data_IF_056344105590
#
_entry.id   IF_056344105590
#
_cell.length_a   1.000
_cell.length_b   1.000
_cell.length_c   1.000
_cell.angle_alpha   90.00
_cell.angle_beta   90.00
_cell.angle_gamma   90.00
#
_symmetry.space_group_name_H-M   'P 1'
#
loop_
_entity.id
_entity.type
_entity.pdbx_description
1 polymer ?
#
# COMPACT_ATOMS: atom_id res chain seq x y z
N UNK A 1 -20.63 -9.23 -1.92
CA UNK A 1 -19.06 -9.40 -1.81
C UNK A 1 -18.69 -7.38 -2.08
N UNK A 2 -17.94 -7.03 -1.85
CA UNK A 2 -17.16 -5.67 -2.28
C UNK A 2 -16.60 -5.66 -3.23
N UNK A 3 -16.49 -4.57 -4.07
CA UNK A 3 -15.74 -4.60 -5.41
C UNK A 3 -14.15 -3.79 -5.24
N UNK A 4 -13.14 -4.43 -5.52
CA UNK A 4 -11.82 -3.61 -5.39
C UNK A 4 -11.86 -1.99 -5.44
N UNK A 5 -12.95 -1.45 -6.03
CA UNK A 5 -12.65 0.15 -5.82
C UNK A 5 -13.11 0.19 -4.81
N UNK A 6 -14.24 -0.32 -4.16
CA UNK A 6 -14.65 -0.04 -2.68
C UNK A 6 -14.34 0.00 -1.49
N UNK A 7 -13.39 -1.55 -1.64
CA UNK A 7 -12.49 -1.71 -0.76
C UNK A 7 -11.07 -0.77 -0.63
N UNK A 8 -10.85 0.13 -1.93
CA UNK A 8 -9.56 0.64 -2.15
C UNK A 8 -9.61 2.41 -1.23
N UNK A 9 -11.39 2.65 -1.85
CA UNK A 9 -12.16 3.79 -1.20
C UNK A 9 -12.00 3.86 0.18
N UNK A 10 -12.52 2.54 1.10
CA UNK A 10 -12.83 2.38 2.71
C UNK A 10 -10.96 2.72 2.73
N UNK A 11 -10.46 1.97 2.56
CA UNK A 11 -8.66 1.81 2.72
C UNK A 11 -8.24 2.61 2.89
N UNK A 12 -8.56 3.94 1.79
CA UNK A 12 -7.86 5.24 2.06
C UNK A 12 -8.66 6.26 2.79
N UNK A 13 -9.87 6.00 3.21
CA UNK A 13 -10.64 6.76 3.93
C UNK A 13 -10.00 6.28 6.01
N UNK A 14 -9.63 4.95 6.09
CA UNK A 14 -8.79 4.52 6.73
C UNK A 14 -7.61 5.08 6.89
N UNK A 15 -6.73 5.16 5.98
CA UNK A 15 -5.98 6.00 6.37
C UNK A 15 -5.93 7.26 6.89
N UNK A 16 -6.49 7.76 6.70
CA UNK A 16 -7.20 9.42 6.36
C UNK A 16 -7.28 9.31 8.39
N UNK A 17 -8.61 8.63 8.31
CA UNK A 17 -8.81 8.48 9.56
C UNK A 17 -8.06 8.22 10.78
N UNK A 18 -7.29 6.79 10.56
CA UNK A 18 -6.47 6.56 11.76
C UNK A 18 -4.94 6.91 11.92
N UNK A 19 -4.52 6.73 11.04
CA UNK A 19 -3.61 7.36 10.27
C UNK A 19 -2.71 8.68 10.19
N UNK A 20 -3.81 9.27 9.87
CA UNK A 20 -3.71 10.21 9.69
C UNK A 20 -3.24 11.07 8.49
N UNK A 21 -3.43 10.43 7.21
CA UNK A 21 -2.52 10.98 5.64
C UNK A 21 -3.85 11.92 5.40
N UNK A 22 -4.20 12.80 5.58
CA UNK A 22 -4.96 13.54 5.10
C UNK A 22 -3.94 14.42 4.15
N UNK A 23 -4.86 15.69 3.42
CA UNK A 23 -4.15 16.63 2.49
C UNK A 23 -3.03 17.54 3.22
N UNK A 24 -3.71 17.96 4.45
CA UNK A 24 -2.60 18.60 5.13
C UNK A 24 -1.62 17.94 5.82
N UNK A 25 -1.57 16.63 6.51
CA UNK A 25 -1.10 16.34 6.47
C UNK A 25 0.25 15.33 5.72
N UNK A 26 -0.29 15.10 4.86
CA UNK A 26 0.74 15.04 3.37
C UNK A 26 1.50 15.87 3.64
N UNK A 27 1.29 17.21 3.59
CA UNK A 27 2.47 18.54 3.41
C UNK A 27 3.87 17.92 3.90
N UNK A 28 3.88 17.15 4.89
CA UNK A 28 5.44 16.94 5.03
C UNK A 28 5.59 15.37 4.65
N UNK A 29 5.27 15.21 3.67
CA UNK A 29 5.58 13.62 3.04
C UNK A 29 5.56 14.11 1.17
N UNK A 30 6.30 13.43 0.70
CA UNK A 30 6.66 13.95 -0.73
C UNK A 30 5.47 12.98 -1.28
N UNK A 31 4.85 13.26 -2.34
CA UNK A 31 3.51 11.83 -3.22
C UNK A 31 4.49 10.87 -3.60
N UNK A 32 5.93 11.14 -3.83
CA UNK A 32 6.73 9.57 -3.70
C UNK A 32 6.82 8.40 -2.94
N UNK A 33 7.28 9.28 -1.63
CA UNK A 33 6.83 8.43 -0.78
C UNK A 33 5.86 7.11 -0.83
N UNK A 34 4.28 7.72 -1.02
CA UNK A 34 3.62 7.23 -0.77
C UNK A 34 3.04 6.25 -2.11
N UNK A 35 3.97 6.84 -3.17
CA UNK A 35 4.48 5.29 -4.22
C UNK A 35 5.04 4.77 -4.42
N UNK A 36 6.05 4.54 -3.70
CA UNK A 36 7.03 4.16 -3.18
C UNK A 36 6.46 2.78 -1.57
N UNK A 37 5.73 3.26 -1.01
CA UNK A 37 4.99 2.49 -0.40
C UNK A 37 3.97 1.35 -1.27
N UNK A 38 3.49 1.97 -1.80
CA UNK A 38 2.62 0.99 -2.70
C UNK A 38 3.46 -0.09 -3.90
N UNK A 39 4.92 0.35 -3.98
CA UNK A 39 4.99 -0.61 -4.95
C UNK A 39 5.64 -1.82 -3.84
N UNK A 40 5.69 -1.30 -2.57
CA UNK A 40 6.12 -2.04 -1.99
C UNK A 40 5.07 -3.29 -1.04
N UNK A 41 4.15 -2.75 -1.42
CA UNK A 41 2.31 -3.81 -0.78
C UNK A 41 2.68 -4.16 -2.16
N UNK A 42 2.82 -3.87 -3.39
CA UNK A 42 2.26 -4.50 -4.35
C UNK A 42 3.09 -5.90 -4.92
N UNK A 43 4.70 -5.55 -4.44
CA UNK A 43 5.13 -6.78 -4.63
C UNK A 43 5.39 -7.77 -3.46
N UNK A 44 4.96 -6.80 -2.91
CA UNK A 44 4.19 -7.74 -1.46
C UNK A 44 3.09 -9.14 -1.80
N UNK A 45 2.15 -8.50 -2.54
CA UNK A 45 0.82 -9.28 -2.95
C UNK A 45 1.66 -10.05 -4.33
N UNK A 46 2.24 -9.78 -5.50
CA UNK A 46 2.95 -10.79 -6.32
C UNK A 46 3.82 -11.78 -5.67
N UNK A 47 4.82 -11.75 -4.65
CA UNK A 47 4.69 -12.78 -3.54
C UNK A 47 4.03 -13.84 -3.28
N UNK A 48 2.97 -13.48 -2.55
CA UNK A 48 1.95 -14.51 -2.05
C UNK A 48 1.51 -14.84 -3.53
N UNK A 49 0.64 -14.06 -4.22
CA UNK A 49 0.33 -14.52 -5.74
C UNK A 49 0.91 -15.94 -6.10
N UNK A 50 2.61 -15.76 -6.34
CA UNK A 50 3.21 -16.49 -6.97
C UNK A 50 3.28 -17.93 -5.95
N UNK A 51 3.33 -17.78 -4.75
CA UNK A 51 3.53 -19.05 -3.99
C UNK A 51 2.59 -19.62 -3.95
N UNK A 52 0.84 -19.02 -4.07
CA UNK A 52 -0.30 -20.14 -4.31
C UNK A 52 0.10 -20.82 -5.94
N UNK A 53 0.38 -19.81 -6.20
CA UNK A 53 0.38 -20.59 -8.01
C UNK A 53 1.37 -21.74 -8.27
N UNK A 54 2.29 -21.62 -7.21
CA UNK A 54 3.26 -23.10 -6.96
C UNK A 54 3.23 -24.10 -6.32
N UNK A 55 1.87 -23.67 -5.55
CA UNK A 55 1.42 -24.80 -4.75
C UNK A 55 1.89 -24.50 -3.04
N UNK A 56 3.19 -23.29 -2.82
CA UNK A 56 3.69 -23.43 -1.54
C UNK A 56 2.36 -22.68 -0.98
N UNK A 57 1.82 -23.51 0.66
CA UNK A 57 1.45 -23.00 1.46
C UNK A 57 2.02 -22.77 2.94
N UNK A 58 3.62 -22.56 3.35
CA UNK A 58 4.03 -22.42 3.97
C UNK A 58 3.95 -20.89 4.64
N UNK A 59 3.28 -20.34 5.39
CA UNK A 59 2.53 -19.09 5.77
C UNK A 59 3.89 -18.51 6.41
N UNK A 60 4.70 -18.87 6.89
CA UNK A 60 6.08 -18.08 7.51
C UNK A 60 6.82 -17.61 6.70
N UNK A 61 7.05 -18.71 5.67
CA UNK A 61 8.05 -18.33 4.37
C UNK A 61 7.77 -17.43 3.49
N UNK A 62 6.49 -17.21 3.32
CA UNK A 62 5.79 -16.48 2.59
C UNK A 62 5.81 -15.29 3.16
N UNK A 63 5.58 -14.58 4.40
CA UNK A 63 5.48 -13.85 5.12
C UNK A 63 6.41 -13.36 5.00
N UNK A 64 7.93 -14.33 5.69
CA UNK A 64 9.54 -13.59 5.60
C UNK A 64 9.90 -13.25 3.86
N UNK A 65 9.35 -13.66 2.70
CA UNK A 65 9.33 -13.30 1.61
C UNK A 65 8.81 -11.71 1.47
N UNK A 66 7.61 -11.49 1.65
CA UNK A 66 7.01 -10.52 1.30
C UNK A 66 7.60 -9.46 2.20
N UNK A 67 8.47 -9.78 3.83
CA UNK A 67 8.90 -8.63 4.57
C UNK A 67 9.98 -8.09 3.82
N UNK A 68 10.35 -8.83 3.03
CA UNK A 68 11.46 -8.21 2.16
C UNK A 68 11.21 -7.28 1.31
N UNK A 69 10.35 -7.09 0.60
CA UNK A 69 9.83 -6.27 -0.11
C UNK A 69 9.64 -4.91 0.26
N UNK A 70 9.80 -4.67 1.67
CA UNK A 70 9.87 -3.41 2.42
C UNK A 70 11.40 -2.78 2.30
N UNK A 71 12.41 -3.42 1.44
CA UNK A 71 13.60 -2.41 1.10
C UNK A 71 13.60 -1.07 0.88
N UNK A 72 12.47 -0.79 -0.06
CA UNK A 72 12.21 0.90 -0.32
C UNK A 72 11.30 1.48 0.58
N UNK A 73 10.35 0.70 1.28
CA UNK A 73 9.28 1.18 2.17
C UNK A 73 10.12 2.54 2.52
N UNK A 74 9.39 3.85 3.08
CA UNK A 74 9.66 5.15 3.44
C UNK A 74 10.29 4.55 4.95
N UNK A 75 11.77 5.60 5.01
CA UNK A 75 12.02 5.48 6.33
C UNK A 75 11.22 6.10 7.37
N UNK A 76 10.89 5.30 8.48
CA UNK A 76 10.16 5.77 9.54
C UNK A 76 8.57 5.13 9.78
N UNK A 77 8.40 4.97 8.66
CA UNK A 77 7.15 3.96 8.42
C UNK A 77 7.24 2.82 8.39
N UNK A 78 5.65 1.91 8.66
CA UNK A 78 5.75 1.05 9.50
C UNK A 78 5.30 0.05 7.90
N UNK A 79 5.93 -1.18 7.75
CA UNK A 79 5.24 -1.90 6.31
C UNK A 79 5.13 -2.55 7.26
N UNK A 80 3.31 -3.40 6.82
CA UNK A 80 2.81 -4.56 7.47
C UNK A 80 2.19 -5.13 6.59
N UNK A 81 3.10 -6.21 5.96
CA UNK A 81 2.17 -6.86 4.28
C UNK A 81 1.01 -7.95 5.59
N UNK A 82 0.74 -8.43 4.62
CA UNK A 82 -1.18 -8.64 4.99
C UNK A 82 -1.38 -9.88 3.97
N UNK A 83 -2.55 -10.19 4.04
CA UNK A 83 -3.22 -11.24 2.65
C UNK A 83 -2.45 -10.70 1.63
N UNK A 84 -3.00 -11.61 0.57
CA UNK A 84 -2.73 -10.81 -1.11
C UNK A 84 -3.85 -9.80 -1.45
N UNK A 85 -5.08 -10.05 -0.95
CA UNK A 85 -6.38 -8.94 -1.37
C UNK A 85 -5.74 -7.13 -0.32
N UNK A 86 -5.29 -7.79 0.32
CA UNK A 86 -5.07 -6.96 1.74
C UNK A 86 -3.99 -5.74 1.47
N UNK A 87 -2.95 -6.51 0.81
CA UNK A 87 -1.22 -5.41 0.59
C UNK A 87 -1.76 -4.91 -1.39
N UNK A 88 -2.34 -5.72 -1.70
CA UNK A 88 -3.43 -4.96 -2.91
C UNK A 88 -4.21 -3.48 -2.90
N UNK A 89 -4.88 -3.60 -1.82
CA UNK A 89 -5.86 -2.76 -1.31
C UNK A 89 -5.11 -1.69 -0.70
N UNK A 90 -4.36 -1.92 0.40
CA UNK A 90 -3.20 -0.70 0.77
C UNK A 90 -2.20 -0.17 -0.74
N UNK A 91 -1.76 -0.90 -1.41
CA UNK A 91 -1.15 -0.25 -2.57
C UNK A 91 -2.30 0.37 -3.00
N UNK A 92 -3.23 -0.09 -3.81
CA UNK A 92 -4.26 0.94 -4.73
C UNK A 92 -4.83 2.43 -3.51
N UNK A 93 -5.11 2.32 -2.45
CA UNK A 93 -5.05 3.66 -1.60
C UNK A 93 -4.00 4.09 -1.35
N UNK A 94 -2.57 3.86 -1.13
CA UNK A 94 -1.69 4.57 -1.36
C UNK A 94 -1.35 5.69 -2.49
N UNK A 95 -1.44 4.52 -3.94
CA UNK A 95 -1.28 5.36 -5.11
C UNK A 95 -2.37 6.57 -5.05
N UNK A 96 -3.80 6.32 -4.29
CA UNK A 96 -5.04 7.53 -4.19
C UNK A 96 -4.17 8.86 -3.52
N UNK A 97 -3.35 8.37 -2.60
CA UNK A 97 -3.18 9.46 -1.77
C UNK A 97 -2.32 10.46 -2.36
N UNK A 98 -1.32 9.11 -3.00
CA UNK A 98 -0.07 10.02 -4.16
C UNK A 98 -1.09 11.35 -5.15
N UNK A 99 -1.95 10.93 -5.42
CA UNK A 99 -2.73 12.02 -6.38
C UNK A 99 -3.57 12.79 -5.76
N UNK A 100 -3.88 12.59 -4.72
CA UNK A 100 -4.28 13.69 -3.61
C UNK A 100 -3.48 14.65 -3.13
N UNK A 101 -2.36 14.13 -3.02
CA UNK A 101 -0.95 14.84 -2.73
C UNK A 101 -0.62 15.57 -3.87
N UNK A 102 -0.41 15.33 -4.96
CA UNK A 102 0.04 15.78 -6.32
C UNK A 102 -1.46 16.97 -6.55
N UNK A 103 -3.02 16.69 -6.43
CA UNK A 103 -3.78 17.71 -6.49
C UNK A 103 -3.39 18.52 -5.72
N UNK A 104 -3.23 18.50 -4.68
CA UNK A 104 -3.15 19.91 -3.46
C UNK A 104 -1.80 20.94 -3.63
N UNK A 105 -1.35 20.12 -4.73
CA UNK A 105 0.27 20.98 -5.10
C UNK A 105 -0.09 21.69 -6.10
N UNK A 106 -1.85 21.97 -6.87
CA UNK A 106 -1.99 22.07 -7.80
C UNK A 106 -1.45 21.15 -9.32
N UNK A 107 -1.08 20.22 -9.17
CA UNK A 107 -0.62 19.18 -10.32
C UNK A 107 -1.99 18.95 -10.89
N UNK A 108 -2.39 18.94 -11.71
CA UNK A 108 -3.03 18.42 -12.58
C UNK A 108 -3.61 17.24 -13.39
N UNK A 109 -4.66 16.36 -13.67
CA UNK A 109 -4.80 15.24 -14.75
C UNK A 109 -4.21 15.82 -16.75
#
# INVERSE_FOLDING_TARGET
MKKGIDLIAEERQRQIDVEGYSAQHDSQHNASDFVYAAISYAESAIVGINCIEIGNTNETEIMLRKVEMGKNYPFGWDFKPSTNVRDLVKAGALIAAAIDRLQTNGIKL
#
